data_IF_817147274359
#
_entry.id   IF_817147274359
#
_cell.length_a   1.000
_cell.length_b   1.000
_cell.length_c   1.000
_cell.angle_alpha   90.00
_cell.angle_beta   90.00
_cell.angle_gamma   90.00
#
_symmetry.space_group_name_H-M   'P 1'
#
loop_
_entity.id
_entity.type
_entity.pdbx_description
1 polymer ?
#
# COMPACT_ATOMS: atom_id res chain seq x y z
N UNK A 1 -24.00 -16.19 14.70
CA UNK A 1 -23.44 -15.68 13.69
C UNK A 1 -22.03 -16.06 14.17
N UNK A 2 -21.04 -16.60 12.62
CA UNK A 2 -19.45 -16.53 13.46
C UNK A 2 -18.51 -15.24 13.53
N UNK A 3 -18.00 -14.81 13.66
CA UNK A 3 -17.19 -13.48 14.01
C UNK A 3 -16.67 -13.07 12.64
N UNK A 4 -17.63 -12.45 12.21
CA UNK A 4 -16.79 -11.89 10.93
C UNK A 4 -15.49 -10.93 11.23
N UNK A 5 -14.14 -11.20 10.58
CA UNK A 5 -12.92 -10.15 10.80
C UNK A 5 -12.68 -9.54 9.37
N UNK A 6 -12.04 -8.35 9.72
CA UNK A 6 -11.09 -7.77 8.58
C UNK A 6 -9.70 -7.94 9.01
N UNK A 7 -9.18 -8.46 7.91
CA UNK A 7 -7.86 -8.74 7.96
C UNK A 7 -6.84 -7.67 6.36
N UNK A 8 -6.50 -6.59 7.51
CA UNK A 8 -5.51 -6.08 6.64
C UNK A 8 -4.37 -6.33 6.61
N UNK A 9 -3.50 -6.80 5.23
CA UNK A 9 -2.11 -7.33 5.58
C UNK A 9 -1.44 -6.89 4.40
N UNK A 10 0.20 -6.80 4.77
CA UNK A 10 1.26 -6.92 3.09
C UNK A 10 2.10 -7.51 3.70
N UNK A 11 2.57 -8.40 2.80
CA UNK A 11 4.22 -9.17 2.98
C UNK A 11 5.58 -8.66 2.26
N UNK A 12 6.91 -9.17 2.73
CA UNK A 12 7.66 -9.04 2.63
C UNK A 12 8.19 -10.10 1.74
N UNK A 13 9.16 -9.87 1.01
CA UNK A 13 9.74 -11.03 0.31
C UNK A 13 11.51 -10.59 0.32
N UNK A 14 12.30 -11.48 -0.66
CA UNK A 14 13.66 -11.83 -0.95
C UNK A 14 13.68 -12.71 -2.21
N UNK A 15 14.23 -11.88 -3.18
CA UNK A 15 14.71 -13.09 -4.58
C UNK A 15 15.06 -14.42 -3.58
N UNK A 16 14.13 -15.91 -4.45
CA UNK A 16 14.84 -17.24 -3.86
C UNK A 16 15.96 -17.61 -4.60
N UNK A 17 17.14 -17.29 -4.08
CA UNK A 17 18.08 -17.75 -4.80
C UNK A 17 18.49 -19.38 -5.20
N UNK A 18 17.84 -20.33 -4.49
CA UNK A 18 18.21 -21.16 -5.30
C UNK A 18 17.55 -21.90 -6.04
N UNK A 19 15.97 -20.72 -6.47
CA UNK A 19 15.26 -21.06 -7.63
C UNK A 19 16.18 -20.63 -8.43
N UNK A 20 16.78 -19.03 -8.35
CA UNK A 20 17.53 -18.74 -9.43
C UNK A 20 18.43 -19.35 -10.13
N UNK A 21 19.04 -19.83 -9.28
CA UNK A 21 20.60 -20.50 -9.16
C UNK A 21 19.75 -21.71 -10.15
N UNK A 22 18.73 -22.48 -9.78
CA UNK A 22 18.87 -23.52 -11.19
C UNK A 22 17.83 -23.10 -12.00
N UNK A 23 17.03 -22.05 -12.40
CA UNK A 23 16.79 -21.71 -13.71
C UNK A 23 17.46 -20.93 -14.29
N UNK A 24 18.68 -19.94 -14.03
CA UNK A 24 19.46 -19.01 -14.31
C UNK A 24 21.34 -19.47 -14.36
N UNK A 25 21.49 -20.28 -13.91
CA UNK A 25 22.81 -20.60 -13.51
C UNK A 25 23.72 -19.65 -12.93
N UNK A 26 22.95 -18.90 -12.27
CA UNK A 26 24.08 -17.53 -11.59
C UNK A 26 25.03 -18.38 -10.04
N UNK A 27 26.55 -18.21 -9.85
CA UNK A 27 26.58 -18.46 -8.72
C UNK A 27 27.29 -17.25 -8.35
N UNK A 28 27.49 -17.67 -6.78
CA UNK A 28 28.42 -16.88 -5.53
C UNK A 28 27.09 -16.57 -4.64
N UNK A 29 27.53 -15.65 -3.69
CA UNK A 29 26.72 -16.11 -2.43
C UNK A 29 25.09 -15.28 -2.42
N UNK A 30 24.21 -15.73 -1.75
CA UNK A 30 22.74 -15.42 -1.96
C UNK A 30 22.61 -13.96 -2.00
N UNK A 31 23.44 -12.87 -1.33
CA UNK A 31 23.05 -11.71 -1.76
C UNK A 31 23.99 -11.42 -3.40
N UNK A 32 24.99 -11.55 -3.48
CA UNK A 32 25.14 -11.21 -4.96
C UNK A 32 24.32 -12.20 -5.95
N UNK A 33 23.89 -13.29 -5.48
CA UNK A 33 23.30 -13.90 -6.79
C UNK A 33 21.83 -13.31 -6.72
N UNK A 34 21.11 -12.51 -5.54
CA UNK A 34 20.25 -11.62 -5.44
C UNK A 34 19.99 -10.37 -6.52
N UNK A 35 21.07 -9.68 -6.10
CA UNK A 35 21.78 -8.43 -7.15
C UNK A 35 21.62 -8.19 -8.61
N UNK A 36 22.62 -10.17 -8.78
CA UNK A 36 22.40 -9.92 -10.00
C UNK A 36 21.26 -10.76 -10.97
N UNK A 37 20.41 -11.13 -10.20
CA UNK A 37 19.13 -11.36 -10.94
C UNK A 37 18.20 -9.87 -11.19
N UNK A 38 18.44 -9.32 -10.18
CA UNK A 38 17.95 -8.12 -10.53
C UNK A 38 18.19 -7.20 -11.37
N UNK A 39 19.72 -7.09 -11.43
CA UNK A 39 20.37 -6.59 -12.65
C UNK A 39 19.67 -6.75 -14.45
N UNK A 40 19.96 -8.61 -14.11
CA UNK A 40 19.37 -9.06 -15.38
C UNK A 40 17.85 -8.45 -15.42
N UNK A 41 16.86 -8.75 -14.47
CA UNK A 41 15.75 -8.27 -14.93
C UNK A 41 15.58 -6.90 -15.08
N UNK A 42 16.66 -5.99 -14.57
CA UNK A 42 16.44 -4.67 -15.04
C UNK A 42 17.06 -4.16 -16.61
N UNK A 43 17.54 -5.12 -17.05
CA UNK A 43 17.80 -4.88 -18.22
C UNK A 43 17.07 -5.04 -19.07
N UNK A 44 16.20 -6.44 -18.84
CA UNK A 44 15.39 -7.17 -19.61
C UNK A 44 13.56 -6.45 -19.52
N UNK A 45 13.60 -5.41 -18.75
CA UNK A 45 12.23 -4.90 -18.37
C UNK A 45 11.99 -4.06 -18.10
N UNK A 46 13.05 -3.01 -17.38
CA UNK A 46 12.76 -1.77 -16.62
C UNK A 46 13.16 -1.86 -15.50
N UNK A 47 12.30 -3.17 -14.91
CA UNK A 47 12.26 -2.73 -13.14
C UNK A 47 13.16 -4.07 -12.61
N UNK A 48 13.62 -3.34 -11.64
CA UNK A 48 14.67 -4.73 -10.57
C UNK A 48 13.75 -5.74 -10.00
N UNK A 49 12.20 -5.43 -9.99
CA UNK A 49 11.44 -6.36 -9.35
C UNK A 49 11.04 -7.27 -10.20
N UNK A 50 11.40 -8.33 -9.48
CA UNK A 50 11.43 -9.78 -10.40
C UNK A 50 9.64 -10.58 -10.21
N UNK A 51 9.76 -11.30 -11.32
CA UNK A 51 8.20 -12.61 -11.55
C UNK A 51 8.33 -12.90 -10.58
N UNK A 52 7.09 -13.12 -10.09
CA UNK A 52 6.38 -13.42 -8.60
C UNK A 52 7.15 -15.45 -8.03
N UNK A 53 7.47 -15.78 -8.98
CA UNK A 53 7.76 -17.25 -8.76
C UNK A 53 8.98 -17.15 -7.79
N UNK A 54 10.22 -16.15 -8.34
CA UNK A 54 11.68 -16.08 -8.24
C UNK A 54 11.90 -15.46 -6.54
N UNK A 55 10.54 -15.18 -6.07
CA UNK A 55 10.24 -14.30 -4.19
C UNK A 55 9.85 -15.76 -3.24
N UNK A 56 10.56 -15.40 -2.50
CA UNK A 56 10.53 -15.89 -1.05
C UNK A 56 9.41 -15.32 -0.13
N UNK A 57 8.45 -15.60 0.83
CA UNK A 57 8.36 -14.78 1.70
C UNK A 57 9.45 -14.58 3.35
N UNK A 58 9.13 -13.32 3.78
CA UNK A 58 10.45 -13.31 4.96
C UNK A 58 9.31 -13.25 6.08
N UNK A 59 7.93 -11.92 5.76
CA UNK A 59 7.34 -11.34 6.46
C UNK A 59 6.02 -11.40 6.12
N UNK A 60 4.96 -11.35 7.35
CA UNK A 60 3.24 -10.99 6.64
C UNK A 60 3.16 -10.16 8.14
N UNK A 61 2.85 -9.30 7.40
CA UNK A 61 2.51 -8.31 9.07
C UNK A 61 0.69 -8.28 8.69
N UNK A 62 -0.27 -8.29 9.41
CA UNK A 62 -1.27 -7.92 9.82
C UNK A 62 -1.74 -6.76 10.56
N UNK A 63 -3.16 -6.21 10.39
CA UNK A 63 -3.75 -5.56 11.63
C UNK A 63 -5.09 -6.67 11.80
N UNK A 64 -5.69 -6.36 11.99
CA UNK A 64 -7.23 -7.26 13.10
C UNK A 64 -7.83 -6.08 12.91
N UNK A 65 -9.09 -6.29 12.51
CA UNK A 65 -10.08 -5.12 12.90
C UNK A 65 -11.73 -6.15 12.94
N UNK A 66 -12.83 -5.52 13.77
CA UNK A 66 -13.91 -6.61 13.33
C UNK A 66 -14.43 -6.14 12.64
N UNK A 67 -15.91 -6.55 12.07
CA UNK A 67 -16.58 -6.15 11.55
C UNK A 67 -17.22 -4.99 10.79
N UNK A 68 -16.43 -4.03 11.77
CA UNK A 68 -16.81 -2.54 11.36
C UNK A 68 -16.24 -1.51 11.46
N UNK A 69 -14.68 -2.42 11.45
CA UNK A 69 -13.55 -1.91 11.25
C UNK A 69 -12.69 -1.56 12.32
N UNK A 70 -13.14 -1.68 13.53
CA UNK A 70 -12.53 -1.01 15.11
C UNK A 70 -11.35 -2.00 15.10
N UNK A 71 -10.47 -1.29 15.41
CA UNK A 71 -8.83 -1.48 15.41
C UNK A 71 -8.87 -3.04 16.96
N UNK A 72 -8.60 -4.10 16.19
CA UNK A 72 -8.04 -5.15 17.40
C UNK A 72 -6.69 -4.77 17.91
N UNK A 73 -5.98 -5.28 17.00
CA UNK A 73 -4.31 -5.72 16.92
C UNK A 73 -3.38 -5.34 15.72
N UNK A 74 -2.22 -4.94 15.92
CA UNK A 74 -1.37 -5.36 14.94
C UNK A 74 -0.22 -6.41 15.01
N UNK A 75 0.42 -7.28 13.98
CA UNK A 75 1.22 -8.16 14.61
C UNK A 75 1.98 -8.56 13.08
N UNK A 76 3.33 -8.91 13.36
CA UNK A 76 3.75 -10.12 12.15
C UNK A 76 3.74 -11.33 12.97
N UNK A 77 3.38 -12.28 11.37
CA UNK A 77 3.57 -13.38 12.04
C UNK A 77 4.49 -14.33 12.14
N UNK A 78 5.00 -14.99 13.27
CA UNK A 78 5.81 -15.66 13.67
C UNK A 78 5.83 -17.34 12.78
N UNK A 79 7.37 -17.07 12.78
CA UNK A 79 7.57 -19.13 11.83
C UNK A 79 9.01 -18.96 11.98
N UNK A 80 8.99 -20.34 12.40
CA UNK A 80 10.86 -20.63 12.16
C UNK A 80 11.39 -20.84 10.78
N UNK A 81 9.90 -21.04 9.68
CA UNK A 81 10.79 -20.95 8.18
C UNK A 81 9.09 -20.48 7.16
N UNK A 82 9.89 -20.49 5.76
CA UNK A 82 8.75 -19.73 5.10
C UNK A 82 7.38 -20.61 4.85
N UNK A 83 7.52 -21.87 5.42
CA UNK A 83 6.40 -22.66 4.98
C UNK A 83 5.61 -22.34 6.26
N UNK A 84 6.02 -22.42 7.30
CA UNK A 84 4.94 -22.59 8.40
C UNK A 84 4.44 -21.00 8.66
N UNK A 85 4.84 -19.54 8.01
CA UNK A 85 4.43 -18.45 7.97
C UNK A 85 3.07 -18.48 7.17
N UNK A 86 3.62 -19.04 5.84
CA UNK A 86 2.69 -19.25 5.14
C UNK A 86 1.70 -20.49 5.43
N UNK A 87 1.92 -21.15 6.21
CA UNK A 87 0.43 -22.25 6.34
C UNK A 87 0.00 -21.40 7.97
N UNK A 88 0.60 -20.68 8.53
CA UNK A 88 -0.62 -20.10 9.58
C UNK A 88 -1.16 -19.11 9.15
N UNK A 89 -1.19 -18.35 8.10
CA UNK A 89 -1.58 -17.15 7.05
C UNK A 89 -2.76 -17.96 6.51
N UNK A 90 -2.58 -19.16 6.08
CA UNK A 90 -3.40 -19.94 4.64
C UNK A 90 -4.40 -20.38 5.94
N UNK A 91 -4.07 -21.22 6.80
CA UNK A 91 -5.46 -21.81 7.99
C UNK A 91 -5.83 -20.73 8.38
N UNK A 92 -5.47 -19.41 8.65
CA UNK A 92 -6.27 -18.43 9.20
C UNK A 92 -7.84 -17.66 8.20
N UNK A 93 -7.17 -17.98 6.85
CA UNK A 93 -7.87 -17.74 5.69
C UNK A 93 -9.13 -18.66 5.34
N UNK A 94 -9.03 -19.85 5.42
CA UNK A 94 -9.73 -20.80 5.88
C UNK A 94 -10.59 -21.08 6.87
N UNK A 95 -10.11 -20.93 7.76
CA UNK A 95 -10.58 -21.11 9.43
C UNK A 95 -12.29 -19.83 9.29
N UNK A 96 -11.40 -18.71 8.92
CA UNK A 96 -12.15 -17.29 9.24
C UNK A 96 -12.82 -16.73 8.63
N UNK A 97 -12.68 -17.15 6.66
CA UNK A 97 -12.86 -16.55 5.89
C UNK A 97 -13.14 -14.50 5.21
N UNK A 98 -12.04 -14.03 6.26
CA UNK A 98 -11.57 -12.27 6.53
C UNK A 98 -11.83 -12.17 5.30
N UNK A 99 -12.44 -10.43 4.95
CA UNK A 99 -12.38 -9.55 4.46
C UNK A 99 -11.15 -9.22 4.37
N UNK A 100 -10.27 -9.86 3.49
CA UNK A 100 -8.87 -9.16 3.03
C UNK A 100 -9.04 -8.02 2.09
N UNK A 101 -8.26 -7.05 3.21
CA UNK A 101 -7.05 -5.53 2.53
C UNK A 101 -5.85 -5.76 2.04
N UNK A 102 -5.42 -5.18 1.51
CA UNK A 102 -4.47 -4.83 0.70
C UNK A 102 -4.01 -3.62 -0.04
N UNK A 103 -2.75 -3.11 -0.27
CA UNK A 103 -2.27 -2.47 -1.01
C UNK A 103 -1.76 -3.16 -2.08
N UNK A 104 -2.38 -2.81 -3.26
CA UNK A 104 -2.04 -3.61 -4.55
C UNK A 104 -1.60 -5.62 -4.41
N UNK A 105 -2.15 -5.91 -3.71
CA UNK A 105 -2.05 -7.42 -2.76
C UNK A 105 -2.60 -8.26 -3.88
N UNK A 106 -3.26 -7.69 -4.88
CA UNK A 106 -3.69 -8.69 -6.08
C UNK A 106 -3.08 -8.37 -7.17
N UNK A 107 -1.92 -7.72 -7.22
CA UNK A 107 -1.24 -7.76 -8.23
C UNK A 107 0.20 -8.20 -8.06
N UNK A 108 0.57 -8.17 -6.67
CA UNK A 108 1.42 -9.29 -5.98
C UNK A 108 1.27 -10.19 -4.97
N UNK A 109 1.04 -9.55 -3.85
CA UNK A 109 1.00 -10.48 -2.72
C UNK A 109 0.78 -11.97 -2.62
N UNK A 110 -0.84 -12.25 -3.22
CA UNK A 110 -1.62 -13.04 -3.15
C UNK A 110 -1.16 -13.96 -4.36
N UNK A 111 -1.27 -13.31 -5.33
CA UNK A 111 0.00 -14.42 -6.74
C UNK A 111 0.88 -15.03 -6.49
N UNK A 112 1.79 -14.14 -5.45
CA UNK A 112 3.26 -14.70 -4.81
C UNK A 112 3.30 -15.84 -3.84
N UNK A 113 1.79 -15.50 -2.38
CA UNK A 113 1.61 -16.25 -1.87
C UNK A 113 0.57 -17.48 -2.47
N UNK A 114 0.15 -17.53 -3.08
CA UNK A 114 -0.62 -18.70 -4.16
C UNK A 114 0.17 -19.82 -4.44
N UNK A 115 1.63 -19.06 -5.56
CA UNK A 115 3.14 -19.56 -5.80
C UNK A 115 3.48 -20.06 -5.01
N UNK A 116 3.98 -19.79 -4.05
CA UNK A 116 4.37 -20.45 -2.72
C UNK A 116 3.71 -21.37 -1.80
N UNK A 117 2.46 -21.27 -2.06
CA UNK A 117 1.29 -21.91 -1.37
C UNK A 117 1.67 -23.75 -2.07
N UNK A 118 1.82 -23.45 -3.47
CA UNK A 118 1.89 -24.97 -4.16
C UNK A 118 3.10 -25.42 -4.32
N UNK A 119 4.25 -24.44 -3.89
CA UNK A 119 5.49 -25.22 -3.90
C UNK A 119 5.73 -26.21 -2.46
N UNK A 120 4.87 -25.55 -1.29
CA UNK A 120 4.73 -26.43 -0.15
C UNK A 120 3.51 -27.24 -0.24
N UNK A 121 2.60 -27.57 -0.78
CA UNK A 121 1.64 -28.46 -1.00
C UNK A 121 0.34 -27.98 0.15
N UNK A 122 0.09 -26.25 0.71
CA UNK A 122 -0.77 -25.77 1.29
C UNK A 122 -2.13 -25.91 0.26
N UNK A 123 -3.47 -26.08 0.87
CA UNK A 123 -4.90 -25.82 0.57
C UNK A 123 -5.15 -24.92 1.51
N UNK A 124 -5.15 -23.87 0.17
CA UNK A 124 -6.14 -22.65 0.24
C UNK A 124 -7.75 -22.70 -0.37
N UNK A 125 -8.30 -23.40 0.08
CA UNK A 125 -9.82 -23.45 -0.34
C UNK A 125 -10.86 -22.23 -0.50
N UNK A 126 -10.97 -21.93 0.99
CA UNK A 126 -11.52 -20.75 1.01
C UNK A 126 -11.39 -19.50 -0.18
N UNK A 127 -10.11 -19.24 -0.25
CA UNK A 127 -10.02 -18.01 -1.33
C UNK A 127 -10.24 -18.70 -2.75
N UNK A 128 -9.99 -20.08 -3.27
CA UNK A 128 -10.86 -20.50 -4.31
C UNK A 128 -12.32 -21.08 -4.35
N UNK A 129 -12.78 -20.72 -3.41
CA UNK A 129 -14.25 -20.87 -3.16
C UNK A 129 -14.97 -20.17 -3.53
N UNK A 130 -15.97 -20.22 -4.86
CA UNK A 130 -17.02 -19.38 -5.50
C UNK A 130 -18.14 -19.62 -5.77
N UNK A 131 -19.02 -20.81 -4.51
CA UNK A 131 -20.26 -20.40 -4.03
C UNK A 131 -20.47 -21.10 -2.56
N UNK A 132 -20.44 -20.13 -1.83
CA UNK A 132 -20.87 -20.61 -0.17
C UNK A 132 -22.19 -19.67 0.19
N UNK A 133 -23.32 -20.53 0.71
CA UNK A 133 -24.54 -20.01 0.70
C UNK A 133 -23.91 -19.14 1.84
N UNK A 134 -23.64 -19.86 2.99
CA UNK A 134 -23.39 -19.31 4.43
C UNK A 134 -22.72 -17.93 4.61
N UNK A 135 -21.73 -17.85 3.60
CA UNK A 135 -20.65 -16.66 4.22
C UNK A 135 -21.35 -16.23 2.93
N UNK A 136 -22.25 -16.11 1.65
CA UNK A 136 -23.29 -15.39 0.84
C UNK A 136 -21.76 -15.06 -0.27
N UNK A 137 -21.12 -15.67 -0.63
CA UNK A 137 -19.89 -16.24 -1.68
C UNK A 137 -20.92 -16.63 -2.99
N UNK A 138 -20.43 -15.97 -3.80
CA UNK A 138 -20.94 -16.14 -5.50
C UNK A 138 -19.97 -16.04 -6.50
N UNK A 139 -20.51 -16.43 -7.41
CA UNK A 139 -19.62 -16.15 -9.10
C UNK A 139 -18.91 -14.49 -8.98
N UNK A 140 -19.48 -13.60 -8.15
CA UNK A 140 -19.53 -11.65 -8.17
C UNK A 140 -18.92 -11.25 -7.13
N UNK A 141 -19.03 -12.22 -6.09
CA UNK A 141 -18.48 -11.86 -4.51
C UNK A 141 -17.65 -12.80 -4.03
N UNK A 142 -16.28 -13.07 -3.96
CA UNK A 142 -15.34 -13.87 -3.61
C UNK A 142 -13.94 -13.27 -3.47
N UNK A 143 -13.03 -13.99 -3.34
CA UNK A 143 -11.69 -13.66 -2.93
C UNK A 143 -10.72 -12.79 -4.35
N UNK A 144 -11.50 -13.97 -5.41
CA UNK A 144 -11.19 -13.52 -6.76
C UNK A 144 -11.48 -12.49 -7.17
N UNK A 145 -13.04 -12.00 -6.77
CA UNK A 145 -13.91 -11.15 -7.61
C UNK A 145 -13.01 -9.40 -7.76
N UNK A 146 -12.00 -9.34 -9.14
CA UNK A 146 -11.12 -8.19 -8.54
C UNK A 146 -12.02 -6.42 -8.38
N UNK A 147 -13.39 -6.43 -8.89
CA UNK A 147 -14.59 -5.65 -9.11
C UNK A 147 -15.60 -5.63 -7.30
N UNK A 148 -15.19 -6.48 -6.44
CA UNK A 148 -15.86 -6.40 -5.61
C UNK A 148 -14.94 -6.85 -4.13
N UNK A 149 -14.93 -5.71 -3.48
CA UNK A 149 -14.67 -5.35 -2.07
C UNK A 149 -14.93 -6.19 -1.15
N UNK A 150 -16.02 -7.07 -0.82
CA UNK A 150 -16.39 -7.86 -0.17
C UNK A 150 -15.81 -8.69 0.78
N UNK A 151 -14.77 -9.80 -0.32
CA UNK A 151 -13.89 -10.88 0.39
C UNK A 151 -12.23 -10.29 0.00
N UNK A 152 -12.20 -9.61 -0.52
CA UNK A 152 -10.79 -8.75 -0.84
C UNK A 152 -11.06 -7.49 -1.66
N UNK A 153 -10.90 -6.62 -0.54
CA UNK A 153 -10.97 -5.06 -0.95
C UNK A 153 -8.82 -4.92 -1.54
N UNK A 154 -8.55 -4.86 -2.91
CA UNK A 154 -7.30 -3.84 -3.29
C UNK A 154 -7.66 -2.80 -3.31
N UNK A 155 -7.16 -1.69 -2.32
CA UNK A 155 -7.13 -0.26 -2.25
C UNK A 155 -6.36 0.45 -3.31
N UNK A 156 -5.25 -0.44 -4.16
CA UNK A 156 -4.60 0.63 -5.30
C UNK A 156 -6.10 -0.02 -6.76
N UNK A 157 -6.59 -1.11 -6.66
CA UNK A 157 -7.21 -1.45 -7.70
C UNK A 157 -9.04 0.15 -7.50
N UNK A 158 -9.32 -0.47 -6.40
CA UNK A 158 -10.18 0.32 -6.02
C UNK A 158 -10.21 2.23 -6.12
N UNK A 159 -8.82 2.57 -5.56
CA UNK A 159 -9.02 3.69 -5.38
C UNK A 159 -8.32 4.38 -7.12
N UNK A 160 -7.03 3.90 -8.13
CA UNK A 160 -6.84 3.87 -9.45
C UNK A 160 -8.14 3.56 -10.51
N UNK A 161 -9.31 3.59 -9.72
CA UNK A 161 -10.24 2.90 -10.50
C UNK A 161 -10.42 2.04 -11.44
N UNK A 162 -9.80 0.73 -11.15
CA UNK A 162 -9.37 -0.22 -11.69
C UNK A 162 -8.22 -0.28 -12.77
N UNK A 163 -7.43 0.60 -12.26
CA UNK A 163 -6.21 1.24 -13.23
C UNK A 163 -6.69 2.27 -14.19
N UNK A 164 -7.77 3.11 -14.26
CA UNK A 164 -7.85 4.58 -14.51
C UNK A 164 -6.90 5.23 -14.54
N UNK A 165 -5.93 5.56 -13.51
CA UNK A 165 -4.58 6.37 -12.89
C UNK A 165 -3.62 4.57 -12.59
N UNK A 166 -2.64 5.41 -12.88
CA UNK A 166 -1.24 4.87 -13.22
C UNK A 166 -0.49 5.40 -11.76
N UNK A 167 0.93 4.25 -11.56
CA UNK A 167 1.63 4.51 -10.60
C UNK A 167 1.37 5.06 -9.01
N UNK A 168 0.19 5.07 -8.20
CA UNK A 168 -0.25 5.29 -7.09
C UNK A 168 0.36 4.75 -6.53
N UNK A 169 1.82 5.13 -5.36
CA UNK A 169 2.21 4.25 -4.37
C UNK A 169 1.46 4.75 -2.59
N UNK A 170 1.81 3.77 -2.42
CA UNK A 170 1.21 3.52 -0.96
C UNK A 170 1.68 5.07 -0.37
N UNK A 171 2.79 5.09 0.10
CA UNK A 171 3.75 6.18 0.69
C UNK A 171 2.84 7.59 -0.12
N UNK A 172 3.42 7.84 -1.00
CA UNK A 172 3.02 8.90 -1.53
C UNK A 172 1.27 9.53 -1.65
N UNK A 173 0.69 8.73 -1.79
CA UNK A 173 -1.21 8.37 -1.29
C UNK A 173 -1.40 8.69 0.03
N UNK A 174 -0.52 8.14 1.05
CA UNK A 174 -0.46 8.63 2.84
C UNK A 174 -0.22 9.81 2.61
N UNK A 175 0.94 10.28 2.19
CA UNK A 175 1.33 11.11 2.44
C UNK A 175 -0.06 12.63 2.20
N UNK A 176 -0.61 12.64 0.83
CA UNK A 176 -1.20 13.40 0.10
C UNK A 176 -2.84 13.49 0.97
N UNK A 177 -2.89 12.53 1.83
CA UNK A 177 -4.13 12.16 2.99
C UNK A 177 -3.97 12.91 4.34
N UNK A 178 -2.76 13.05 4.50
CA UNK A 178 -2.37 13.40 5.85
C UNK A 178 -2.14 12.06 6.80
N UNK A 179 -1.66 10.82 6.36
CA UNK A 179 -1.52 9.64 6.76
C UNK A 179 0.10 9.81 7.12
N UNK A 180 1.29 9.34 7.95
CA UNK A 180 1.98 8.83 8.19
C UNK A 180 2.85 8.52 6.82
N UNK A 181 2.59 7.69 6.05
CA UNK A 181 3.41 7.25 4.93
C UNK A 181 4.71 6.83 5.34
N UNK A 182 5.31 7.16 4.44
CA UNK A 182 7.08 6.07 4.83
C UNK A 182 7.57 7.04 6.06
N UNK A 183 7.89 5.45 6.80
CA UNK A 183 8.71 6.03 8.08
C UNK A 183 9.99 4.60 7.73
N UNK A 184 11.02 5.71 7.85
CA UNK A 184 12.36 5.55 8.30
C UNK A 184 13.17 3.97 7.34
N UNK A 185 12.37 3.06 6.88
CA UNK A 185 12.86 1.91 6.08
C UNK A 185 11.84 1.86 4.59
N UNK A 186 12.66 1.83 3.67
CA UNK A 186 12.20 1.61 2.12
C UNK A 186 12.31 -0.30 1.80
N UNK A 187 10.94 -0.02 1.34
CA UNK A 187 11.75 -1.98 0.26
C UNK A 187 12.56 -2.35 -0.09
N UNK A 188 12.94 -1.38 -0.57
CA UNK A 188 14.69 -1.70 -1.56
C UNK A 188 15.50 -1.44 -0.54
N UNK A 189 15.82 -1.74 0.67
CA UNK A 189 16.80 -2.13 1.91
C UNK A 189 15.99 -3.34 2.58
N UNK A 190 15.24 -3.99 2.12
CA UNK A 190 14.62 -5.19 2.33
C UNK A 190 15.77 -6.28 2.21
N UNK A 191 16.66 -6.52 1.03
CA UNK A 191 17.14 -7.49 0.87
C UNK A 191 18.88 -7.44 1.64
N UNK A 192 19.15 -5.96 1.96
CA UNK A 192 20.39 -6.14 2.87
C UNK A 192 19.59 -6.29 4.13
N UNK A 193 18.50 -5.67 5.06
CA UNK A 193 17.94 -5.55 5.92
C UNK A 193 17.88 -7.40 6.68
N UNK A 194 18.18 -8.28 5.71
CA UNK A 194 17.55 -9.64 5.40
C UNK A 194 19.35 -9.94 5.18
N UNK A 195 19.84 -9.97 4.90
CA UNK A 195 21.06 -10.32 4.83
C UNK A 195 22.16 -10.01 5.97
N UNK A 196 21.69 -8.98 6.52
CA UNK A 196 22.79 -8.32 7.92
C UNK A 196 21.59 -9.39 8.99
N UNK A 197 20.75 -9.92 8.74
CA UNK A 197 19.96 -10.55 10.30
C UNK A 197 19.32 -9.67 10.72
N UNK A 198 18.85 -8.65 10.27
CA UNK A 198 17.83 -7.45 11.01
C UNK A 198 16.77 -7.27 10.58
N UNK A 199 15.69 -8.72 10.84
CA UNK A 199 14.56 -9.63 10.50
C UNK A 199 13.67 -8.46 11.30
N UNK A 200 13.76 -8.35 12.51
CA UNK A 200 13.00 -7.65 13.26
C UNK A 200 12.87 -6.20 12.57
N UNK A 201 13.70 -5.66 11.78
CA UNK A 201 13.19 -4.20 11.20
C UNK A 201 12.73 -4.44 9.79
N UNK A 202 12.46 -5.77 9.68
CA UNK A 202 12.02 -5.85 8.11
C UNK A 202 10.25 -6.15 8.73
N UNK A 203 10.24 -6.92 9.96
CA UNK A 203 9.05 -6.88 10.72
C UNK A 203 8.43 -5.74 11.05
N UNK A 204 8.94 -4.53 11.39
CA UNK A 204 8.62 -3.08 12.10
C UNK A 204 8.59 -2.93 10.77
N UNK A 205 9.13 -2.44 9.66
CA UNK A 205 9.03 -2.11 8.42
C UNK A 205 7.07 -2.04 7.65
N UNK A 206 7.25 -3.81 7.73
CA UNK A 206 5.49 -4.11 6.92
C UNK A 206 4.50 -4.07 8.03
N UNK A 207 4.45 -3.87 9.09
CA UNK A 207 3.75 -3.52 10.03
C UNK A 207 3.47 -2.25 10.04
N UNK A 208 4.59 -1.09 9.90
CA UNK A 208 4.13 0.36 9.26
C UNK A 208 3.62 0.39 8.50
N UNK A 209 3.52 -0.64 6.96
CA UNK A 209 2.68 -0.35 6.12
C UNK A 209 1.71 -1.20 6.17
N UNK A 210 1.28 -1.85 7.16
CA UNK A 210 -0.06 -2.52 7.41
C UNK A 210 -0.97 -1.58 8.13
N UNK A 211 -0.55 -0.85 8.80
CA UNK A 211 -0.80 0.53 9.86
C UNK A 211 -1.40 1.62 8.45
N UNK A 212 -0.73 1.77 7.87
CA UNK A 212 -1.31 2.78 6.72
C UNK A 212 -2.29 2.24 5.64
N UNK A 213 -1.85 1.17 5.44
CA UNK A 213 -2.62 0.23 4.83
C UNK A 213 -4.56 0.57 5.70
N UNK A 214 -4.46 0.19 6.69
CA UNK A 214 -5.52 0.17 7.62
C UNK A 214 -5.82 1.48 7.75
N UNK A 215 -5.52 2.17 7.59
CA UNK A 215 -5.78 3.85 7.90
C UNK A 215 -6.18 4.39 6.96
N UNK A 216 -5.44 3.77 5.55
CA UNK A 216 -6.47 4.34 4.17
C UNK A 216 -7.89 3.55 4.00
N UNK A 217 -7.68 2.33 4.13
CA UNK A 217 -9.15 1.63 4.25
C UNK A 217 -10.52 2.30 5.06
N UNK A 218 -9.88 2.62 6.73
CA UNK A 218 -11.03 3.83 7.10
C UNK A 218 -11.72 4.96 6.35
N UNK A 219 -10.36 5.56 5.52
CA UNK A 219 -10.91 6.54 4.79
C UNK A 219 -11.68 6.43 3.41
N UNK A 220 -11.03 5.57 2.79
CA UNK A 220 -12.07 4.68 1.70
C UNK A 220 -13.39 4.62 2.13
N UNK A 221 -13.61 3.71 3.39
CA UNK A 221 -14.94 3.52 3.62
C UNK A 221 -16.01 4.25 4.55
N UNK A 222 -15.07 5.68 4.65
CA UNK A 222 -15.59 6.80 4.77
C UNK A 222 -16.15 7.39 3.66
N UNK A 223 -15.22 7.42 2.61
CA UNK A 223 -15.43 8.19 1.06
C UNK A 223 -17.10 7.49 0.97
N UNK A 224 -16.93 6.08 0.90
CA UNK A 224 -17.76 5.57 0.35
C UNK A 224 -19.59 5.58 1.42
N UNK A 225 -19.30 6.12 2.44
CA UNK A 225 -20.37 6.59 3.43
C UNK A 225 -20.41 5.02 3.93
N UNK A 226 -19.77 4.09 4.48
CA UNK A 226 -19.86 3.00 4.92
C UNK A 226 -19.80 3.15 6.81
N UNK A 227 -19.12 4.30 6.99
CA UNK A 227 -18.94 4.41 8.34
C UNK A 227 -19.28 6.06 8.68
N UNK A 228 -19.61 6.12 9.76
CA UNK A 228 -19.81 7.90 10.26
C UNK A 228 -18.23 8.27 10.45
N UNK A 229 -18.10 9.47 10.57
CA UNK A 229 -17.03 10.38 11.14
C UNK A 229 -16.82 10.24 12.11
N UNK A 230 -17.53 9.37 13.16
CA UNK A 230 -17.55 9.72 14.49
C UNK A 230 -17.10 7.75 14.53
N UNK A 231 -17.64 6.86 13.90
CA UNK A 231 -17.04 5.05 13.68
C UNK A 231 -15.38 5.43 13.51
N UNK A 232 -15.08 6.20 12.04
CA UNK A 232 -13.82 6.79 11.82
C UNK A 232 -12.59 7.06 12.76
N UNK A 233 -13.32 8.28 13.94
CA UNK A 233 -12.47 8.83 14.73
C UNK A 233 -12.06 8.07 16.03
N UNK A 234 -13.44 6.96 16.02
CA UNK A 234 -13.18 5.84 17.12
C UNK A 234 -12.51 5.04 16.70
N UNK A 235 -12.03 4.75 15.29
CA UNK A 235 -11.00 3.60 15.05
C UNK A 235 -9.63 3.76 14.87
N UNK A 236 -9.60 5.36 14.27
CA UNK A 236 -8.24 5.53 14.44
C UNK A 236 -7.77 6.10 16.22
N UNK A 237 -8.39 6.28 16.95
CA UNK A 237 -8.53 6.57 18.45
C UNK A 237 -8.04 4.89 19.10
N UNK A 238 -8.80 4.09 18.46
CA UNK A 238 -8.29 2.78 19.57
C UNK A 238 -7.10 2.34 18.74
N UNK A 239 -7.13 2.74 17.53
CA UNK A 239 -5.56 2.01 17.07
C UNK A 239 -4.44 2.48 17.65
N UNK A 240 -4.36 4.08 18.36
CA UNK A 240 -3.49 4.74 18.86
C UNK A 240 -3.51 4.39 20.44
N UNK A 241 -4.68 4.23 21.23
CA UNK A 241 -4.26 3.98 21.99
C UNK A 241 -4.05 2.46 22.35
N UNK A 242 -4.16 1.45 21.49
CA UNK A 242 -3.62 0.15 21.21
C UNK A 242 -1.84 0.48 20.99
N UNK A 243 -1.30 0.72 20.11
CA UNK A 243 -0.31 1.11 19.82
C UNK A 243 0.42 1.78 21.09
N UNK A 244 0.03 2.79 21.75
CA UNK A 244 0.45 3.47 22.73
C UNK A 244 0.91 2.32 24.10
N UNK A 245 0.11 1.66 24.04
CA UNK A 245 0.03 0.45 25.34
C UNK A 245 0.87 -0.57 24.91
N UNK A 246 1.42 -1.32 23.97
CA UNK A 246 1.30 -2.77 23.46
C UNK A 246 2.58 -2.81 22.50
N UNK A 247 2.71 -1.22 21.56
CA UNK A 247 3.63 -1.09 20.60
C UNK A 247 5.00 -0.08 20.46
N UNK A 248 4.68 0.07 22.53
CA UNK A 248 5.78 1.72 22.60
C UNK A 248 7.40 1.41 22.19
N UNK A 249 7.22 -0.17 22.35
CA UNK A 249 8.93 -0.27 21.63
C UNK A 249 9.17 -0.46 20.18
N UNK A 250 8.17 0.34 19.77
CA UNK A 250 8.13 0.50 17.80
C UNK A 250 8.52 1.32 17.43
N UNK A 251 9.41 2.00 16.66
CA UNK A 251 9.75 3.53 15.97
C UNK A 251 8.64 3.82 15.64
N UNK A 252 7.39 3.18 14.53
CA UNK A 252 6.14 4.05 14.15
C UNK A 252 5.06 4.32 15.34
N UNK A 253 5.26 3.57 16.59
CA UNK A 253 4.37 4.20 17.58
C UNK A 253 3.83 5.79 18.06
N UNK A 254 4.90 6.21 18.24
CA UNK A 254 5.15 8.13 18.19
C UNK A 254 4.39 8.70 16.92
N UNK A 255 5.11 8.17 16.02
CA UNK A 255 4.31 8.70 14.70
C UNK A 255 3.11 8.13 14.18
N UNK A 256 2.98 7.39 14.51
CA UNK A 256 0.94 7.01 14.40
C UNK A 256 0.08 7.61 15.09
N UNK A 257 0.86 8.22 16.69
CA UNK A 257 -0.08 8.16 17.78
C UNK A 257 -0.58 10.16 17.45
N UNK A 258 0.92 10.40 17.29
CA UNK A 258 1.15 11.76 16.90
C UNK A 258 0.03 12.48 15.54
N UNK A 259 0.55 11.71 14.50
CA UNK A 259 -1.12 11.74 13.39
C UNK A 259 -2.36 11.51 13.93
N UNK A 260 -2.72 10.71 14.42
CA UNK A 260 -3.80 10.09 14.91
C UNK A 260 -4.53 11.60 15.48
N UNK A 261 -3.55 12.19 16.66
CA UNK A 261 -4.20 13.56 17.44
C UNK A 261 -3.99 14.57 16.52
N UNK A 262 -3.47 14.80 15.35
CA UNK A 262 -3.68 15.98 14.31
C UNK A 262 -4.82 15.80 13.69
N UNK A 263 -5.33 14.47 13.38
CA UNK A 263 -6.34 13.98 12.47
C UNK A 263 -8.01 13.96 13.27
N UNK A 264 -7.78 13.77 15.16
CA UNK A 264 -8.95 14.14 15.38
C UNK A 264 -9.01 15.78 15.44
N UNK A 265 -7.83 16.33 15.51
CA UNK A 265 -8.04 17.70 15.56
C UNK A 265 -8.43 18.28 14.59
N UNK A 266 -8.36 18.05 13.26
CA UNK A 266 -8.81 18.45 12.18
C UNK A 266 -10.56 17.87 11.79
N UNK A 267 -10.74 17.09 12.46
CA UNK A 267 -12.38 16.33 12.47
C UNK A 267 -12.96 17.25 13.69
N UNK A 268 -12.52 17.89 14.45
CA UNK A 268 -12.98 18.66 15.44
C UNK A 268 -12.77 20.26 14.87
N UNK A 269 -12.30 20.23 13.82
CA UNK A 269 -11.96 22.21 12.90
C UNK A 269 -10.95 22.89 13.61
N UNK A 270 -9.50 22.11 14.71
CA UNK A 270 -9.43 22.56 15.56
C UNK A 270 -7.50 22.74 14.25
N UNK A 271 -8.26 22.18 13.48
CA UNK A 271 -6.50 21.58 12.26
C UNK A 271 -7.06 21.51 11.04
N UNK A 272 -6.02 22.39 10.27
CA UNK A 272 -6.45 21.85 8.99
C UNK A 272 -6.22 21.16 7.88
N UNK A 273 -6.63 20.89 7.03
CA UNK A 273 -6.32 19.84 6.03
C UNK A 273 -5.56 20.22 5.26
N UNK A 274 -5.11 21.43 4.73
CA UNK A 274 -3.92 21.94 4.26
C UNK A 274 -2.49 22.04 4.80
N UNK A 275 -1.90 20.69 3.59
CA UNK A 275 -0.48 20.44 4.03
C UNK A 275 0.67 21.55 3.59
N UNK A 276 0.72 21.69 4.64
CA UNK A 276 1.73 22.87 5.10
C UNK A 276 2.86 22.23 5.08
N UNK A 277 3.56 22.77 3.51
CA UNK A 277 5.08 21.95 3.51
C UNK A 277 6.46 22.37 4.17
N UNK A 278 5.87 22.86 5.40
CA UNK A 278 7.00 22.86 6.68
C UNK A 278 7.87 21.39 7.31
N UNK A 279 8.76 20.88 6.29
CA UNK A 279 9.61 20.24 6.29
C UNK A 279 10.26 20.39 7.65
N UNK A 280 9.85 19.51 8.81
CA UNK A 280 10.48 19.10 9.64
C UNK A 280 11.33 18.04 9.53
N UNK A 281 12.70 17.92 9.32
CA UNK A 281 13.47 17.40 9.62
C UNK A 281 13.55 16.35 10.87
N UNK A 282 13.04 15.09 11.09
CA UNK A 282 12.92 14.20 12.26
C UNK A 282 14.37 13.65 12.33
N UNK A 283 15.06 14.54 12.76
CA UNK A 283 16.44 14.41 13.06
C UNK A 283 16.65 15.27 14.42
N UNK A 284 16.61 15.15 15.30
CA UNK A 284 16.92 15.82 16.60
C UNK A 284 18.13 14.63 17.40
N UNK A 285 19.26 14.71 16.28
CA UNK A 285 20.18 14.95 17.08
C UNK A 285 21.34 15.90 17.05
N UNK A 286 21.75 16.15 18.25
CA UNK A 286 22.38 17.42 18.82
C UNK A 286 22.96 18.60 17.70
N UNK A 287 22.10 18.93 17.87
CA UNK A 287 22.85 21.12 17.62
C UNK A 287 24.24 21.34 18.09
N UNK A 288 25.00 20.91 17.23
CA UNK A 288 26.53 21.95 17.23
C UNK A 288 26.42 22.63 15.78
N UNK A 289 27.07 24.09 16.08
CA UNK A 289 26.44 24.94 14.95
C UNK A 289 26.72 25.12 13.61
N UNK A 290 25.39 26.01 13.17
CA UNK A 290 25.92 26.67 12.21
C UNK A 290 24.82 26.43 10.87
N UNK A 291 24.03 26.47 10.43
CA UNK A 291 23.70 25.96 9.00
C UNK A 291 22.56 27.13 8.47
N UNK A 292 23.08 27.86 7.13
CA UNK A 292 22.40 28.76 6.39
C UNK A 292 21.02 28.72 6.22
N UNK A 293 20.00 28.78 5.96
CA UNK A 293 18.63 28.52 5.29
C UNK A 293 19.14 28.25 3.99
N UNK A 294 18.41 26.88 3.53
CA UNK A 294 18.76 26.54 2.45
C UNK A 294 18.06 27.25 1.28
N UNK A 295 18.00 27.52 0.17
CA UNK A 295 17.19 28.43 -0.66
C UNK A 295 16.32 27.08 -1.32
N UNK A 296 15.17 28.02 -1.52
CA UNK A 296 13.72 27.31 -2.29
C UNK A 296 14.30 26.85 -3.67
N UNK A 297 14.02 25.26 -3.81
CA UNK A 297 14.55 24.52 -4.81
C UNK A 297 14.23 24.85 -6.41
N UNK A 298 14.70 24.93 -7.12
CA UNK A 298 14.03 25.89 -8.60
C UNK A 298 13.20 24.92 -9.24
N UNK A 299 11.47 25.60 -9.95
CA UNK A 299 11.30 24.56 -10.55
C UNK A 299 12.06 23.35 -11.76
N UNK A 300 13.00 23.68 -12.18
CA UNK A 300 13.88 22.66 -12.88
C UNK A 300 14.23 21.76 -12.16
N UNK A 301 14.94 21.93 -10.82
CA UNK A 301 15.11 20.81 -9.95
C UNK A 301 14.16 20.00 -9.56
N UNK A 302 12.75 20.42 -9.25
CA UNK A 302 11.65 19.58 -9.04
C UNK A 302 10.90 19.08 -9.83
N UNK A 303 11.00 19.30 -11.36
CA UNK A 303 11.20 18.75 -12.92
C UNK A 303 11.75 17.42 -13.21
N UNK A 304 13.11 17.72 -12.40
CA UNK A 304 13.74 16.49 -12.51
C UNK A 304 14.12 15.50 -11.62
N UNK A 305 13.41 16.22 -10.29
CA UNK A 305 13.03 15.08 -9.45
C UNK A 305 11.70 14.09 -9.57
N UNK A 306 10.53 15.54 -10.06
CA UNK A 306 9.33 14.34 -10.37
C UNK A 306 9.92 13.17 -11.58
N UNK A 307 10.80 13.52 -12.35
CA UNK A 307 11.15 12.81 -13.62
C UNK A 307 12.14 11.50 -12.88
N UNK A 308 12.67 11.51 -11.89
CA UNK A 308 13.61 10.56 -11.62
C UNK A 308 12.59 9.47 -10.90
N UNK A 309 11.43 9.86 -10.60
CA UNK A 309 10.15 9.21 -9.80
C UNK A 309 9.49 8.61 -10.69
N UNK A 310 9.64 9.06 -11.97
CA UNK A 310 8.18 8.61 -12.91
C UNK A 310 7.37 9.35 -13.30
N UNK A 311 7.37 10.44 -12.95
CA UNK A 311 5.89 11.41 -12.64
C UNK A 311 6.06 12.29 -13.74
N UNK A 312 6.96 12.50 -14.22
CA UNK A 312 7.52 13.59 -15.49
C UNK A 312 6.24 14.00 -16.18
N UNK A 313 5.39 13.80 -16.35
CA UNK A 313 4.30 14.14 -17.37
C UNK A 313 3.37 14.55 -17.30
N UNK A 314 2.95 14.95 -15.45
CA UNK A 314 1.67 15.52 -14.58
C UNK A 314 1.87 16.83 -14.87
N UNK A 315 3.00 17.50 -15.35
CA UNK A 315 2.95 18.87 -15.28
C UNK A 315 2.97 19.56 -16.86
N UNK A 316 2.36 20.08 -17.81
CA UNK A 316 2.58 21.03 -18.61
C UNK A 316 2.71 22.43 -18.01
N UNK A 317 3.46 22.98 -18.26
CA UNK A 317 3.23 24.84 -18.29
C UNK A 317 2.17 25.35 -18.39
N UNK A 318 1.29 26.03 -17.59
CA UNK A 318 0.24 26.72 -18.29
C UNK A 318 0.17 28.05 -19.35
N UNK A 319 1.84 28.54 -19.71
CA UNK A 319 2.60 29.22 -20.73
C UNK A 319 2.45 28.79 -21.74
N UNK A 320 2.31 27.28 -22.22
CA UNK A 320 2.31 26.63 -23.64
C UNK A 320 0.85 26.31 -24.03
N UNK A 321 0.54 27.31 -23.35
CA UNK A 321 -1.53 27.21 -24.48
C UNK A 321 -1.30 28.55 -24.31
N UNK A 322 -0.89 28.89 -25.82
CA UNK A 322 -1.14 30.10 -26.55
C UNK A 322 -2.00 29.49 -27.99
N UNK A 323 -3.36 30.50 -28.55
CA UNK A 323 -3.87 29.79 -29.61
C UNK A 323 -3.22 29.99 -30.81
N UNK A 324 -3.41 29.02 -31.32
CA UNK A 324 -3.05 28.50 -32.95
C UNK A 324 -4.08 29.03 -33.43
N UNK A 325 -3.85 30.43 -34.27
CA UNK A 325 -4.36 30.90 -35.50
C UNK A 325 -4.52 29.67 -36.78
N UNK A 326 -5.32 29.25 -37.01
CA UNK A 326 -4.46 28.83 -38.69
C UNK A 326 -6.63 29.08 -38.70
N UNK A 327 -6.70 29.82 -39.59
CA UNK A 327 -7.78 30.20 -40.78
C UNK A 327 -8.27 28.71 -41.50
N UNK A 328 -9.00 28.18 -41.96
CA UNK A 328 -9.94 27.60 -42.64
C UNK A 328 -11.48 27.93 -42.78
N UNK A 329 -11.47 28.42 -43.64
CA UNK A 329 -13.00 28.27 -43.79
C UNK A 329 -13.80 27.21 -43.97
N UNK A 330 -14.75 26.77 -43.14
CA UNK A 330 -15.47 26.03 -42.87
C UNK A 330 -17.27 26.64 -42.92
N UNK A 331 -18.12 26.18 -44.08
CA UNK A 331 -19.07 26.56 -44.46
C UNK A 331 -19.90 26.21 -42.87
N UNK A 332 -20.71 26.58 -42.33
CA UNK A 332 -21.92 26.90 -41.37
C UNK A 332 -23.00 25.66 -41.97
N UNK A 333 -23.53 23.97 -41.11
CA UNK A 333 -24.62 23.95 -41.27
C UNK A 333 -24.91 24.36 -39.85
N UNK A 334 -26.40 25.45 -39.43
CA UNK A 334 -27.06 25.71 -38.42
C UNK A 334 -27.56 24.52 -37.58
N UNK A 335 -27.26 25.33 -36.29
CA UNK A 335 -27.32 24.70 -34.69
C UNK A 335 -28.85 24.65 -34.64
N UNK A 336 -29.78 23.41 -34.55
CA UNK A 336 -31.04 23.23 -33.79
C UNK A 336 -30.70 23.22 -33.13
N UNK A 337 -31.73 24.76 -32.38
CA UNK A 337 -32.01 25.16 -31.03
C UNK A 337 -33.31 24.11 -30.27
N UNK A 338 -32.91 23.52 -29.14
CA UNK A 338 -33.71 22.83 -28.30
C UNK A 338 -34.38 23.73 -27.40
N UNK A 339 -35.54 24.28 -27.64
CA UNK A 339 -36.64 24.89 -26.52
C UNK A 339 -37.29 23.91 -25.76
N UNK A 340 -36.86 24.13 -24.46
CA UNK A 340 -37.01 23.98 -23.03
C UNK A 340 -38.47 24.27 -22.46
N UNK A 341 -39.27 24.89 -23.21
CA UNK A 341 -41.04 25.00 -22.53
C UNK A 341 -41.46 24.27 -24.07
N UNK A 342 -41.65 23.36 -23.03
CA UNK A 342 -43.12 22.52 -23.36
C UNK A 342 -43.11 21.01 -22.76
N UNK A 343 -44.04 21.27 -21.37
CA UNK A 343 -44.55 20.30 -20.72
C UNK A 343 -44.18 19.06 -20.40
#
# INVERSE_FOLDING_TARGET
>A
MAKSYICVFDCETIPDTNLIRKIYGLEGDDMSVSLEAMAVQKDASGSEFLPVMFHKVVAISAVMADEYGKFLRVSTLEGANEQEILAKFIKFINEYNPRLVSFNGRGFDLPMIMVRAMRYNLSVEAYFETENRELNKNKWENYRSRYSGRFHLDLLDHISDFGSVRGLKLDTLCASLNLPGKYDIHGDQVLELYYNDELEKINEYCESDVLNTYWLFLKYELLQGNITQQDYASCINSMSEFLAKNCDHRGYTSVFCEAVELELGRLEGKVDYEISGDFKDQNDYEKDETYEISERITPEELQNHLAKQGLGSLLKKASDLSPKSKTKPLNEPSLPEIDLDNE
#
